data_IF_314226990140
#
_entry.id   IF_314226990140
#
_cell.length_a   1.000
_cell.length_b   1.000
_cell.length_c   1.000
_cell.angle_alpha   90.00
_cell.angle_beta   90.00
_cell.angle_gamma   90.00
#
_symmetry.space_group_name_H-M   'P 1'
#
loop_
_entity.id
_entity.type
_entity.pdbx_description
1 polymer ?
#
# COMPACT_ATOMS: atom_id res chain seq x y z
N UNK A 1 31.70 52.02 -31.60
CA UNK A 1 31.54 51.38 -32.22
C UNK A 1 32.53 50.23 -30.90
N UNK A 2 31.20 48.92 -30.80
CA UNK A 2 30.16 48.40 -30.61
C UNK A 2 29.41 48.22 -29.34
N UNK A 3 28.04 48.35 -29.20
CA UNK A 3 27.06 48.32 -27.99
C UNK A 3 27.14 46.71 -28.24
N UNK A 4 26.94 46.27 -27.01
CA UNK A 4 26.26 44.38 -27.41
C UNK A 4 24.68 45.11 -27.20
N UNK A 5 24.28 44.89 -28.22
CA UNK A 5 22.49 44.51 -27.83
C UNK A 5 22.06 43.67 -26.81
N UNK A 6 21.34 44.67 -25.86
CA UNK A 6 20.07 43.89 -24.61
C UNK A 6 19.37 43.51 -26.01
N UNK A 7 19.04 42.12 -25.71
CA UNK A 7 17.76 41.53 -26.36
C UNK A 7 16.59 40.99 -25.17
N UNK A 8 15.98 41.94 -24.44
CA UNK A 8 14.88 41.60 -24.00
C UNK A 8 13.81 40.55 -25.46
N UNK A 9 13.69 39.66 -24.96
CA UNK A 9 12.27 38.84 -25.75
C UNK A 9 11.31 38.57 -24.36
N UNK A 10 9.85 39.36 -24.39
CA UNK A 10 8.75 38.72 -23.71
C UNK A 10 8.65 37.62 -23.50
N UNK A 11 8.21 36.86 -21.99
CA UNK A 11 6.83 36.59 -21.63
C UNK A 11 6.56 35.32 -22.58
N UNK A 12 7.22 34.06 -22.70
CA UNK A 12 6.27 33.07 -22.62
C UNK A 12 6.02 32.49 -21.26
N UNK A 13 5.18 32.85 -20.38
CA UNK A 13 5.18 32.05 -18.72
C UNK A 13 4.99 30.54 -19.65
N UNK A 14 5.58 29.22 -18.73
CA UNK A 14 5.01 28.10 -18.91
C UNK A 14 4.14 28.06 -17.46
N UNK A 15 3.11 28.20 -17.07
CA UNK A 15 2.12 28.00 -16.59
C UNK A 15 1.96 26.55 -16.13
N UNK A 16 3.09 25.90 -16.07
CA UNK A 16 3.07 24.63 -15.72
C UNK A 16 2.49 24.87 -14.32
N UNK A 17 0.99 24.59 -14.31
CA UNK A 17 0.85 24.70 -12.49
C UNK A 17 1.38 23.56 -11.58
N UNK A 18 2.50 24.18 -11.12
CA UNK A 18 2.60 23.24 -9.67
C UNK A 18 1.41 23.16 -9.52
N UNK A 19 0.88 21.96 -9.40
CA UNK A 19 -0.53 22.05 -8.42
C UNK A 19 0.25 21.88 -7.35
N UNK A 20 0.50 22.79 -6.59
CA UNK A 20 0.36 22.87 -5.02
C UNK A 20 -0.34 21.81 -4.07
N UNK A 21 0.35 20.80 -4.48
CA UNK A 21 -0.18 19.64 -2.78
C UNK A 21 -0.04 20.61 -1.83
N UNK A 22 -1.53 20.68 -1.21
CA UNK A 22 -1.29 20.70 0.05
C UNK A 22 -0.78 20.54 1.26
N UNK A 23 -0.22 21.62 1.40
CA UNK A 23 0.75 20.43 2.17
C UNK A 23 0.07 20.47 3.91
N UNK A 24 -1.12 19.97 4.10
CA UNK A 24 -1.48 19.14 4.51
C UNK A 24 -0.80 17.89 5.27
N UNK A 25 -0.45 17.52 6.89
CA UNK A 25 0.34 16.75 7.16
C UNK A 25 -0.67 15.22 7.12
N UNK A 26 0.24 14.09 6.31
CA UNK A 26 -0.74 13.08 6.42
C UNK A 26 -1.53 12.60 7.28
N UNK A 27 -2.94 12.45 6.59
CA UNK A 27 -3.71 11.70 7.98
C UNK A 27 -3.27 10.43 8.55
N UNK A 28 -2.09 9.95 8.29
CA UNK A 28 -1.32 8.75 8.62
C UNK A 28 -0.58 9.08 9.86
N UNK A 29 -0.11 10.28 10.39
CA UNK A 29 1.00 10.53 11.36
C UNK A 29 0.47 10.31 12.70
N UNK A 30 -1.35 9.74 12.67
CA UNK A 30 -1.34 9.40 13.97
C UNK A 30 -1.43 8.07 14.43
N UNK A 31 -0.56 7.27 13.18
CA UNK A 31 -0.82 5.84 13.35
C UNK A 31 0.81 5.49 13.29
N UNK A 32 1.94 5.24 14.53
CA UNK A 32 3.03 4.65 14.89
C UNK A 32 3.44 3.81 13.46
N UNK A 33 2.55 2.67 13.71
CA UNK A 33 2.29 1.46 12.74
C UNK A 33 1.88 1.53 11.64
N UNK A 34 1.34 2.27 10.93
CA UNK A 34 0.27 2.82 9.90
C UNK A 34 0.96 2.77 8.61
N UNK A 35 0.56 2.93 7.68
CA UNK A 35 0.71 3.91 6.16
C UNK A 35 1.47 4.65 6.02
N UNK A 36 2.75 4.97 5.01
CA UNK A 36 3.54 6.13 5.65
C UNK A 36 3.23 7.38 6.06
N UNK A 37 3.94 7.94 6.48
CA UNK A 37 3.49 9.57 6.95
C UNK A 37 3.54 10.71 5.60
N UNK A 38 3.97 10.00 4.53
CA UNK A 38 4.42 10.72 3.36
C UNK A 38 2.71 11.09 3.00
N UNK A 39 2.70 12.91 2.89
CA UNK A 39 1.32 13.17 2.71
C UNK A 39 0.97 13.07 1.27
N UNK A 40 1.54 12.34 0.09
CA UNK A 40 1.68 12.06 -0.94
C UNK A 40 1.32 10.00 -1.11
N UNK A 41 1.51 9.47 0.09
CA UNK A 41 0.91 8.10 -0.11
C UNK A 41 -0.21 8.07 0.32
N UNK A 42 -0.72 7.48 -1.10
CA UNK A 42 -2.30 6.92 -0.77
C UNK A 42 -1.85 4.99 -0.95
N UNK A 43 -2.44 4.54 -0.34
CA UNK A 43 -2.83 3.30 -0.78
C UNK A 43 -3.44 2.66 -2.47
N UNK A 44 -2.13 2.44 -3.53
CA UNK A 44 -2.72 1.95 -4.32
C UNK A 44 -2.73 0.02 -4.58
N UNK A 45 -3.53 -0.32 -4.43
CA UNK A 45 -3.50 -1.78 -4.14
C UNK A 45 -3.84 -2.99 -4.55
N UNK A 46 -3.08 -4.12 -5.02
CA UNK A 46 -3.16 -5.54 -5.49
C UNK A 46 -4.06 -6.58 -4.53
N UNK A 47 -5.35 -7.08 -4.83
CA UNK A 47 -5.25 -8.10 -4.17
C UNK A 47 -5.15 -9.15 -4.11
N UNK A 48 -4.46 -10.05 -3.30
CA UNK A 48 -4.18 -11.52 -3.33
C UNK A 48 -2.83 -11.88 -4.59
N UNK A 49 -2.17 -11.40 -5.27
CA UNK A 49 -1.26 -11.59 -6.02
C UNK A 49 0.46 -12.17 -5.40
N UNK A 50 0.85 -12.81 -6.54
CA UNK A 50 1.88 -12.85 -6.02
C UNK A 50 3.03 -12.50 -5.99
N UNK A 51 4.08 -12.52 -4.72
CA UNK A 51 5.22 -11.13 -4.18
C UNK A 51 6.22 -11.44 -5.26
N UNK A 52 6.19 -12.60 -6.03
CA UNK A 52 7.56 -12.87 -7.25
C UNK A 52 6.95 -11.38 -8.76
N UNK A 53 6.04 -11.10 -8.73
CA UNK A 53 5.23 -9.90 -9.61
C UNK A 53 5.59 -8.53 -8.90
N UNK A 54 5.80 -7.92 -7.51
CA UNK A 54 5.58 -6.86 -7.16
C UNK A 54 6.58 -6.50 -7.59
N UNK A 55 7.61 -6.16 -8.26
CA UNK A 55 8.17 -5.10 -8.83
C UNK A 55 7.29 -4.78 -10.55
N UNK A 56 6.62 -5.77 -11.28
CA UNK A 56 5.66 -5.20 -12.37
C UNK A 56 4.93 -4.47 -11.80
N UNK A 57 3.94 -4.54 -10.63
CA UNK A 57 2.74 -4.05 -10.40
C UNK A 57 3.64 -2.45 -9.39
N UNK A 58 4.76 -2.57 -8.98
CA UNK A 58 5.32 -1.49 -8.64
C UNK A 58 5.24 -0.42 -10.09
N UNK A 59 6.05 -1.13 -11.26
CA UNK A 59 6.43 -0.03 -12.57
C UNK A 59 4.97 -0.11 -13.16
N UNK A 60 3.91 -0.54 -12.80
CA UNK A 60 2.68 -0.01 -12.96
C UNK A 60 2.00 0.81 -12.23
N UNK A 61 2.14 1.05 -11.05
CA UNK A 61 1.77 2.44 -9.92
C UNK A 61 1.15 1.90 -8.86
N UNK A 62 1.43 1.00 -8.54
CA UNK A 62 0.94 0.29 -6.93
C UNK A 62 1.72 -0.06 -6.31
N UNK A 63 1.21 0.46 -5.03
CA UNK A 63 2.34 0.03 -4.26
C UNK A 63 2.08 -0.75 -2.76
N UNK A 64 0.82 -1.15 -2.59
CA UNK A 64 0.44 -1.77 -1.74
C UNK A 64 -0.13 -3.18 -2.29
N UNK A 65 0.24 -4.23 -1.23
CA UNK A 65 -0.79 -5.41 -1.20
C UNK A 65 -1.74 -5.55 -0.37
N UNK A 66 -2.52 -5.89 -0.67
CA UNK A 66 -3.99 -6.68 0.34
C UNK A 66 -4.08 -8.15 0.39
N UNK A 67 -3.42 -8.78 1.71
CA UNK A 67 -3.88 -10.64 1.69
C UNK A 67 -2.63 -10.88 1.06
N UNK A 68 -2.24 -12.18 1.82
CA UNK A 68 -0.84 -12.99 0.73
C UNK A 68 -1.37 -14.28 1.11
N UNK A 69 -1.41 -14.98 0.18
CA UNK A 69 -1.84 -16.40 -0.24
C UNK A 69 -1.01 -16.98 0.82
N UNK A 70 -1.80 -17.59 2.03
CA UNK A 70 -0.91 -18.42 3.32
C UNK A 70 0.39 -17.93 4.18
N UNK A 71 0.09 -16.09 3.94
CA UNK A 71 1.41 -15.66 4.31
C UNK A 71 0.37 -14.66 5.77
N UNK A 72 1.58 -13.64 6.19
CA UNK A 72 2.58 -13.56 5.74
C UNK A 72 3.98 -14.64 5.98
N UNK A 73 4.49 -14.88 4.72
CA UNK A 73 6.35 -15.34 5.14
C UNK A 73 7.12 -14.74 4.74
N UNK A 74 8.38 -15.02 5.71
CA UNK A 74 9.35 -14.48 5.19
C UNK A 74 10.40 -13.98 3.85
N UNK A 75 9.65 -14.75 2.98
CA UNK A 75 10.34 -15.00 1.41
C UNK A 75 9.50 -13.85 1.01
N UNK A 76 7.93 -13.96 1.28
CA UNK A 76 6.90 -12.76 1.07
C UNK A 76 7.38 -11.59 1.55
N UNK A 77 7.86 -11.96 2.31
CA UNK A 77 7.69 -10.03 3.49
C UNK A 77 9.19 -9.42 2.30
N UNK A 78 10.20 -10.73 1.92
CA UNK A 78 11.54 -9.74 1.45
C UNK A 78 11.32 -9.45 0.09
N UNK A 79 10.42 -10.02 -0.59
CA UNK A 79 10.10 -9.72 -1.93
C UNK A 79 9.35 -8.71 -2.07
N UNK A 80 8.15 -8.04 -1.27
CA UNK A 80 7.84 -6.91 -1.09
C UNK A 80 8.99 -5.84 -1.15
N UNK A 81 10.18 -6.40 0.16
CA UNK A 81 10.60 -4.96 0.90
C UNK A 81 11.83 -4.93 -0.64
N UNK A 82 12.09 -5.28 -0.94
CA UNK A 82 12.93 -5.41 -2.49
C UNK A 82 12.10 -4.88 -3.55
N UNK A 83 11.26 -4.50 -3.54
CA UNK A 83 9.94 -4.24 -4.76
C UNK A 83 9.91 -2.80 -4.27
N UNK A 84 10.01 -2.10 -2.95
CA UNK A 84 9.35 -1.22 -2.63
C UNK A 84 7.71 -1.33 -1.49
N UNK A 85 7.44 -1.60 -1.81
CA UNK A 85 5.74 -2.65 -1.78
C UNK A 85 5.20 -2.99 -0.32
N UNK A 86 4.29 -1.98 0.00
CA UNK A 86 3.85 -1.68 1.11
C UNK A 86 2.99 -3.40 1.54
N UNK A 87 2.44 -3.82 2.79
CA UNK A 87 1.65 -4.62 2.71
C UNK A 87 0.50 -4.77 3.48
N UNK A 88 -0.85 -4.76 3.63
CA UNK A 88 -1.67 -5.38 4.62
C UNK A 88 -2.20 -6.50 4.32
N UNK A 89 -1.74 -7.73 5.83
CA UNK A 89 -2.12 -8.62 5.53
C UNK A 89 -2.37 -9.21 7.10
N UNK A 90 -2.70 -11.06 7.22
CA UNK A 90 -3.14 -11.44 8.11
C UNK A 90 -2.29 -11.24 9.20
N UNK A 91 -2.49 -11.05 10.69
CA UNK A 91 -1.23 -11.29 11.61
C UNK A 91 -1.05 -12.73 11.76
N UNK A 92 0.17 -13.61 11.70
CA UNK A 92 0.57 -14.90 12.45
C UNK A 92 1.95 -14.64 12.71
N UNK A 93 2.92 -15.71 13.06
CA UNK A 93 3.79 -15.51 14.05
C UNK A 93 5.26 -15.12 13.34
N UNK A 94 5.17 -15.08 11.86
CA UNK A 94 6.01 -14.28 11.25
C UNK A 94 5.88 -13.08 11.20
N UNK A 95 4.57 -12.28 10.50
CA UNK A 95 4.08 -10.74 10.70
C UNK A 95 4.54 -10.42 12.00
N UNK A 96 4.05 -11.21 13.42
CA UNK A 96 4.39 -10.39 14.20
C UNK A 96 6.05 -10.31 14.63
N UNK A 97 7.19 -10.76 14.09
CA UNK A 97 8.35 -10.72 14.34
C UNK A 97 9.01 -9.37 13.47
N UNK A 98 8.01 -8.44 12.53
CA UNK A 98 8.01 -7.25 12.00
C UNK A 98 7.23 -6.34 12.42
N UNK A 99 6.98 -6.44 13.15
CA UNK A 99 5.59 -5.47 13.86
C UNK A 99 6.49 -3.51 13.96
N UNK A 100 7.45 -3.59 14.58
CA UNK A 100 8.78 -2.53 14.06
C UNK A 100 9.08 -2.36 12.74
N UNK A 101 8.56 -2.80 11.81
CA UNK A 101 9.18 -2.88 10.23
C UNK A 101 8.25 -2.14 9.51
N UNK A 102 8.40 -1.06 9.11
CA UNK A 102 7.50 -0.53 8.33
C UNK A 102 6.54 -1.28 7.27
N UNK A 103 7.25 -2.39 6.55
CA UNK A 103 6.29 -3.16 5.62
C UNK A 103 5.33 -3.36 5.80
N UNK A 104 4.42 -3.78 6.61
CA UNK A 104 3.20 -4.10 7.06
C UNK A 104 2.45 -3.23 7.89
N UNK A 105 1.43 -2.06 7.23
CA UNK A 105 0.92 -1.16 7.15
C UNK A 105 -0.49 -1.29 7.84
N UNK A 106 -0.57 -2.54 8.27
CA UNK A 106 -2.69 -2.89 8.32
C UNK A 106 -2.66 -4.23 8.43
N UNK A 107 -3.20 -4.72 9.59
CA UNK A 107 -3.68 -6.45 9.99
C UNK A 107 -5.17 -6.50 9.65
N UNK A 108 -5.23 -7.72 8.87
CA UNK A 108 -6.63 -8.18 8.23
C UNK A 108 -6.93 -9.59 9.01
N UNK A 109 -8.19 -9.45 9.09
CA UNK A 109 -8.75 -10.15 9.98
C UNK A 109 -9.87 -11.31 9.08
N UNK A 110 -9.65 -11.13 7.89
CA UNK A 110 -9.86 -12.20 6.76
C UNK A 110 -11.34 -11.89 6.24
N UNK A 111 -11.44 -12.51 4.88
CA UNK A 111 -12.66 -12.00 4.54
C UNK A 111 -14.41 -11.97 4.37
N UNK A 112 -15.23 -11.35 4.85
CA UNK A 112 -16.88 -11.71 5.04
C UNK A 112 -16.63 -12.10 6.96
N UNK A 113 -15.91 -11.62 7.41
CA UNK A 113 -16.24 -12.25 9.03
C UNK A 113 -17.49 -12.11 9.24
N UNK A 114 -18.46 -11.23 8.91
CA UNK A 114 -19.84 -10.82 9.05
C UNK A 114 -20.40 -12.35 8.56
N UNK A 115 -20.44 -12.48 7.39
CA UNK A 115 -20.91 -13.93 6.59
C UNK A 115 -20.27 -15.12 7.37
N UNK A 116 -19.72 -15.07 8.42
CA UNK A 116 -19.38 -16.25 8.84
C UNK A 116 -20.26 -17.35 9.33
N UNK A 117 -21.02 -18.55 9.01
CA UNK A 117 -21.83 -19.14 9.86
C UNK A 117 -21.69 -20.16 10.49
N UNK A 118 -21.83 -20.23 11.75
CA UNK A 118 -21.70 -21.21 12.62
C UNK A 118 -21.84 -22.53 12.60
N UNK A 119 -20.41 -23.76 12.17
CA UNK A 119 -20.65 -24.84 12.15
C UNK A 119 -20.63 -26.13 12.95
N UNK A 120 -21.30 -25.36 13.95
CA UNK A 120 -22.04 -25.99 15.06
C UNK A 120 -20.98 -25.75 16.36
N UNK A 121 -21.17 -26.37 17.46
CA UNK A 121 -20.55 -26.23 18.42
C UNK A 121 -18.66 -27.53 19.04
N UNK A 122 -18.19 -26.31 19.07
CA UNK A 122 -16.95 -26.21 18.94
C UNK A 122 -16.05 -26.62 17.48
N UNK A 123 -16.91 -26.26 16.05
CA UNK A 123 -16.66 -26.60 14.21
C UNK A 123 -16.02 -25.22 14.32
N UNK A 124 -15.93 -24.49 15.18
CA UNK A 124 -15.43 -22.79 14.23
C UNK A 124 -16.90 -22.53 13.18
N UNK A 125 -16.34 -21.35 12.38
CA UNK A 125 -17.42 -20.67 11.22
C UNK A 125 -17.06 -21.30 10.00
N UNK A 126 -17.55 -21.29 9.20
CA UNK A 126 -17.74 -21.43 7.40
C UNK A 126 -18.23 -20.75 6.67
N UNK A 127 -18.37 -20.57 5.21
CA UNK A 127 -19.69 -20.39 4.08
C UNK A 127 -20.62 -21.25 4.43
N UNK A 128 -21.93 -20.21 4.26
CA UNK A 128 -23.07 -20.69 4.59
C UNK A 128 -23.42 -22.00 3.23
N UNK A 129 -23.97 -22.75 4.11
CA UNK A 129 -24.81 -23.58 2.96
C UNK A 129 -26.10 -23.09 2.04
N UNK A 130 -25.74 -22.87 0.96
CA UNK A 130 -27.12 -22.78 0.43
C UNK A 130 -27.65 -24.41 0.35
N UNK A 131 -28.93 -24.52 1.04
CA UNK A 131 -29.55 -25.69 0.87
C UNK A 131 -30.39 -25.66 -0.22
N UNK A 132 -30.02 -26.15 -1.51
CA UNK A 132 -30.67 -26.29 -2.76
C UNK A 132 -31.70 -27.18 -2.42
#
# INVERSE_FOLDING_TARGET
MGANPVRSKSDSGNVGASVGVSNGASPYVKWENGPPHDAGFFPIAVWLQNPGKARQYHAAGFNTYVGLWKGPTEQQLAELKKAGMKVICRQNDVGRKYIDDDIIIGWMHGDEPDNAQSLGKGKGYGQGRIQA
#
